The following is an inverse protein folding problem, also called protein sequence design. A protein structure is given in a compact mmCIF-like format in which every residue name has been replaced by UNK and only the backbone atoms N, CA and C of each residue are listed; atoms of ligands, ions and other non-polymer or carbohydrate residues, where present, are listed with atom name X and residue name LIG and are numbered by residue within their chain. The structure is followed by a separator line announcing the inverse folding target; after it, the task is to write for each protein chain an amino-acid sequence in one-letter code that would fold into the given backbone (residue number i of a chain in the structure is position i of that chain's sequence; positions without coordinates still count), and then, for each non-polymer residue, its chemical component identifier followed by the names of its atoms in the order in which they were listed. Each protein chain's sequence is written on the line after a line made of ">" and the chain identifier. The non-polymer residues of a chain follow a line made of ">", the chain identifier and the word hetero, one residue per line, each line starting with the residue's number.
data_IF_800419118176
#
_entry.id   IF_800419118176
#
_cell.length_a   1.000
_cell.length_b   1.000
_cell.length_c   1.000
_cell.angle_alpha   90.00
_cell.angle_beta   90.00
_cell.angle_gamma   90.00
#
_symmetry.space_group_name_H-M   'P 1'
#
loop_
_entity.id
_entity.type
_entity.pdbx_description
1 polymer ?
#
# COMPACT_ATOMS: atom_id res chain seq x y z
N UNK A 1 9.48 -33.61 -8.39
CA UNK A 1 8.67 -33.54 -6.93
C UNK A 1 9.53 -33.17 -6.00
N UNK A 2 9.40 -32.34 -5.27
CA UNK A 2 10.69 -31.74 -4.15
C UNK A 2 10.77 -33.01 -2.90
N UNK A 3 12.03 -33.03 -2.23
CA UNK A 3 11.89 -34.03 -0.98
C UNK A 3 11.51 -33.49 0.06
N UNK A 4 10.86 -33.98 0.79
CA UNK A 4 10.11 -33.22 1.78
C UNK A 4 10.88 -32.57 2.77
N UNK A 5 11.96 -33.21 3.19
CA UNK A 5 13.25 -31.90 4.15
C UNK A 5 13.67 -30.43 3.74
N UNK A 6 13.15 -30.23 2.14
CA UNK A 6 13.59 -29.44 1.47
C UNK A 6 12.26 -28.20 1.25
N UNK A 7 11.33 -29.13 1.19
CA UNK A 7 9.66 -28.16 1.62
C UNK A 7 9.89 -27.74 3.28
N UNK A 8 10.05 -28.40 3.84
CA UNK A 8 9.94 -28.26 5.36
C UNK A 8 10.98 -27.12 5.76
N UNK A 9 12.10 -27.11 4.97
CA UNK A 9 13.25 -25.83 4.95
C UNK A 9 12.95 -25.06 4.47
N UNK A 10 12.23 -24.87 3.46
CA UNK A 10 11.78 -23.72 2.52
C UNK A 10 10.80 -22.72 3.80
N UNK A 11 10.13 -23.42 3.92
CA UNK A 11 8.71 -23.41 4.51
C UNK A 11 9.35 -22.81 5.63
N UNK A 12 10.09 -23.21 6.98
CA UNK A 12 10.50 -22.49 7.71
C UNK A 12 11.09 -21.43 7.68
N UNK A 13 11.95 -21.34 6.58
CA UNK A 13 12.63 -19.76 6.32
C UNK A 13 11.71 -19.17 5.92
N UNK A 14 10.91 -18.92 4.97
CA UNK A 14 9.87 -18.35 4.61
C UNK A 14 8.76 -17.72 5.59
N UNK A 15 8.84 -18.31 6.85
CA UNK A 15 8.28 -18.51 7.98
C UNK A 15 9.08 -17.31 8.78
N UNK A 16 10.51 -17.72 8.67
CA UNK A 16 11.18 -16.85 9.43
C UNK A 16 11.30 -15.12 9.04
N UNK A 17 11.95 -15.41 7.82
CA UNK A 17 11.81 -13.92 7.21
C UNK A 17 10.24 -13.01 7.31
N UNK A 18 9.32 -13.93 7.77
CA UNK A 18 8.13 -12.64 7.79
C UNK A 18 8.04 -12.53 9.14
N UNK A 19 8.75 -13.14 10.24
CA UNK A 19 8.79 -12.85 11.55
C UNK A 19 9.44 -12.17 11.49
N UNK A 20 11.11 -11.94 11.09
CA UNK A 20 12.15 -11.04 11.18
C UNK A 20 11.17 -9.18 9.98
N UNK A 21 10.74 -9.79 9.66
CA UNK A 21 10.49 -8.42 8.89
C UNK A 21 8.89 -7.83 9.60
N UNK A 22 8.27 -8.52 10.09
CA UNK A 22 7.32 -8.12 10.72
C UNK A 22 8.06 -7.03 12.08
N UNK A 23 8.99 -7.72 12.57
CA UNK A 23 9.40 -6.98 13.55
C UNK A 23 10.30 -5.49 13.49
N UNK A 24 10.96 -5.19 12.38
CA UNK A 24 11.25 -4.23 11.77
C UNK A 24 9.59 -3.56 11.29
N UNK A 25 8.97 -4.19 10.39
CA UNK A 25 7.61 -2.96 10.56
C UNK A 25 6.91 -2.42 12.37
N UNK A 26 7.11 -3.14 13.22
CA UNK A 26 6.59 -3.14 14.53
C UNK A 26 7.67 -1.72 15.40
N UNK A 27 9.23 -1.86 14.42
CA UNK A 27 10.10 -0.86 14.89
C UNK A 27 10.00 0.47 14.61
N UNK A 28 9.19 0.17 13.47
CA UNK A 28 9.35 1.74 12.62
C UNK A 28 7.85 2.52 12.68
N UNK A 29 6.55 1.69 13.08
CA UNK A 29 5.43 1.96 13.24
C UNK A 29 5.37 2.57 14.81
N UNK A 30 6.03 1.88 15.83
CA UNK A 30 5.99 1.93 16.75
C UNK A 30 6.81 3.43 17.36
N UNK A 31 7.98 3.52 16.75
CA UNK A 31 8.69 4.69 16.96
C UNK A 31 8.54 5.72 16.47
N UNK A 32 7.55 5.97 15.05
CA UNK A 32 6.41 6.97 15.17
C UNK A 32 5.73 7.49 15.83
N UNK A 33 5.53 7.43 17.04
CA UNK A 33 4.81 7.68 17.97
C UNK A 33 6.04 8.44 19.44
N UNK A 34 6.88 8.92 18.70
CA UNK A 34 7.88 9.82 20.25
C UNK A 34 8.23 11.08 19.29
N UNK A 35 7.31 11.96 19.44
CA UNK A 35 7.26 13.45 19.18
C UNK A 35 7.70 14.21 18.31
N UNK A 36 7.08 14.89 17.55
CA UNK A 36 7.42 16.07 16.85
C UNK A 36 7.30 17.28 17.89
N UNK A 37 8.20 17.21 18.85
CA UNK A 37 8.09 18.21 19.79
C UNK A 37 8.98 19.75 18.86
N UNK A 38 7.45 20.23 17.82
CA UNK A 38 7.90 21.74 17.51
C UNK A 38 8.69 22.26 18.90
N UNK A 39 9.95 22.92 18.89
CA UNK A 39 10.39 23.75 19.78
C UNK A 39 10.21 24.78 19.16
N UNK A 40 9.09 25.84 19.71
CA UNK A 40 8.38 27.12 19.20
C UNK A 40 9.33 27.77 19.99
N UNK A 41 10.47 28.42 19.51
CA UNK A 41 11.87 29.57 20.47
C UNK A 41 10.96 31.15 19.79
N UNK A 42 9.78 31.48 20.79
CA UNK A 42 9.19 32.85 20.61
C UNK A 42 9.71 33.73 21.71
N UNK A 43 10.63 34.74 21.54
CA UNK A 43 10.89 35.68 22.54
C UNK A 43 9.77 36.43 22.49
N UNK A 44 8.91 36.47 23.91
CA UNK A 44 8.38 38.19 24.57
C UNK A 44 7.91 39.18 23.61
N UNK A 45 6.90 39.69 23.75
CA UNK A 45 6.51 40.57 24.56
C UNK A 45 4.81 41.16 24.97
N UNK A 46 4.77 41.25 25.88
CA UNK A 46 2.97 41.86 26.23
C UNK A 46 1.76 42.18 26.67
N UNK A 47 1.14 41.91 27.82
CA UNK A 47 -0.45 41.60 27.96
C UNK A 47 -1.39 42.57 28.13
N UNK A 48 -2.74 42.11 27.17
CA UNK A 48 -3.99 43.13 27.47
C UNK A 48 -5.00 42.18 27.60
N UNK A 49 -6.29 42.38 29.17
CA UNK A 49 -7.04 41.42 29.04
C UNK A 49 -8.12 41.97 28.82
N UNK A 50 -8.77 41.11 28.18
CA UNK A 50 -10.75 41.15 28.19
C UNK A 50 -11.30 39.45 28.33
N UNK A 51 -12.38 39.21 29.14
CA UNK A 51 -12.60 37.32 29.80
C UNK A 51 -13.61 37.49 28.59
N UNK A 52 -13.46 36.29 27.56
CA UNK A 52 -14.15 35.48 27.12
C UNK A 52 -13.81 34.23 27.50
N UNK A 53 -14.60 33.64 28.36
CA UNK A 53 -14.86 32.53 28.88
C UNK A 53 -14.91 31.54 27.89
N UNK A 54 -14.57 31.12 27.05
CA UNK A 54 -14.30 29.88 26.32
C UNK A 54 -13.86 28.77 26.62
N UNK A 55 -13.71 27.91 27.81
CA UNK A 55 -13.54 27.00 28.31
C UNK A 55 -14.17 25.93 27.15
N UNK A 56 -13.35 25.56 26.41
CA UNK A 56 -13.36 24.36 25.77
C UNK A 56 -13.55 22.99 26.02
N UNK A 57 -14.43 22.23 25.85
CA UNK A 57 -14.89 21.27 26.62
C UNK A 57 -13.70 20.36 26.28
N UNK A 58 -12.58 20.27 27.24
CA UNK A 58 -11.60 19.36 27.58
C UNK A 58 -12.72 18.10 28.48
N UNK A 59 -13.23 17.48 27.01
CA UNK A 59 -14.66 16.21 28.15
C UNK A 59 -13.47 15.35 28.60
N UNK A 60 -14.17 14.92 29.89
CA UNK A 60 -13.46 13.62 30.45
C UNK A 60 -13.61 12.63 29.71
N UNK A 61 -13.74 12.53 29.09
CA UNK A 61 -14.19 11.49 27.56
C UNK A 61 -12.50 10.97 26.98
N UNK A 62 -11.44 12.63 26.23
CA UNK A 62 -11.05 12.70 25.67
C UNK A 62 -9.56 12.03 26.86
N UNK A 63 -9.75 12.57 28.36
CA UNK A 63 -8.82 12.01 29.13
C UNK A 63 -8.78 10.68 29.48
N UNK A 64 -10.21 10.21 29.69
CA UNK A 64 -10.28 8.78 29.22
C UNK A 64 -9.98 7.78 28.42
N UNK A 65 -10.06 8.18 27.27
CA UNK A 65 -9.60 8.13 25.87
C UNK A 65 -8.14 7.67 25.83
N UNK A 66 -7.47 8.87 26.49
CA UNK A 66 -5.96 8.76 26.62
C UNK A 66 -5.49 7.64 27.38
N UNK A 67 -6.54 7.80 28.72
CA UNK A 67 -6.09 6.68 29.81
C UNK A 67 -6.51 5.11 28.97
N UNK A 68 -7.12 4.72 28.77
CA UNK A 68 -7.89 3.82 27.86
C UNK A 68 -6.91 3.34 26.65
N UNK A 69 -6.31 4.03 25.79
CA UNK A 69 -5.02 4.27 25.16
C UNK A 69 -4.13 3.68 26.04
N UNK A 70 -3.89 4.53 26.87
CA UNK A 70 -2.48 3.98 27.34
C UNK A 70 -2.52 2.79 28.09
N UNK A 71 -3.80 2.67 29.21
CA UNK A 71 -3.85 1.22 29.32
C UNK A 71 -4.06 -0.49 28.93
N UNK A 72 -4.55 -0.08 27.51
CA UNK A 72 -4.18 -0.76 26.15
C UNK A 72 -3.09 -1.39 25.84
N UNK A 73 -2.02 -0.65 26.40
CA UNK A 73 -0.39 -0.89 26.09
C UNK A 73 -0.18 -1.96 27.15
N UNK A 74 -0.69 -2.68 27.30
CA UNK A 74 -0.80 -4.20 27.34
C UNK A 74 -0.31 -4.85 26.00
N UNK A 75 0.84 -5.11 25.97
CA UNK A 75 1.82 -5.71 24.77
C UNK A 75 0.86 -6.81 24.62
N UNK A 76 0.16 -7.31 23.40
CA UNK A 76 -0.69 -8.38 23.11
C UNK A 76 0.21 -9.67 23.25
N UNK A 77 -0.60 -10.90 24.18
CA UNK A 77 0.78 -11.52 24.91
C UNK A 77 1.06 -12.49 23.54
N UNK A 78 0.30 -12.52 22.39
CA UNK A 78 0.88 -12.92 21.30
C UNK A 78 0.88 -11.77 20.50
N UNK A 79 1.98 -11.92 19.02
CA UNK A 79 2.01 -11.66 18.50
C UNK A 79 0.92 -11.52 16.97
N UNK A 80 0.72 -10.16 16.49
CA UNK A 80 -0.36 -9.80 15.41
C UNK A 80 -0.46 -11.33 14.44
N UNK A 81 0.87 -11.24 13.63
CA UNK A 81 1.37 -12.39 12.93
C UNK A 81 0.55 -13.82 13.54
N UNK A 82 0.79 -13.98 15.13
CA UNK A 82 0.71 -15.52 15.23
C UNK A 82 -1.36 -15.67 15.31
N UNK A 83 -1.55 -14.24 16.19
CA UNK A 83 -3.03 -14.51 15.72
C UNK A 83 -3.46 -14.37 14.44
N UNK A 84 -2.97 -13.98 13.41
CA UNK A 84 -3.30 -14.49 12.07
C UNK A 84 -3.03 -16.22 11.89
N UNK A 85 -1.86 -16.71 12.21
CA UNK A 85 -1.92 -18.14 11.76
C UNK A 85 -2.81 -18.85 12.70
N UNK A 86 -3.16 -18.64 13.64
CA UNK A 86 -4.75 -18.75 14.42
C UNK A 86 -5.79 -18.78 14.30
N UNK A 87 -6.07 -17.67 13.39
CA UNK A 87 -7.54 -17.40 13.10
C UNK A 87 -8.09 -17.96 11.92
N UNK A 88 -7.28 -18.87 11.21
CA UNK A 88 -7.57 -20.31 10.15
C UNK A 88 -8.02 -19.25 8.86
N UNK A 89 -8.00 -20.18 8.02
CA UNK A 89 -8.15 -19.62 6.62
C UNK A 89 -9.89 -19.16 6.32
N UNK A 90 -9.90 -17.63 5.82
CA UNK A 90 -11.10 -17.22 5.23
C UNK A 90 -11.99 -18.61 4.57
N UNK A 91 -12.81 -18.90 5.32
CA UNK A 91 -13.62 -20.25 4.50
C UNK A 91 -15.17 -19.75 4.10
N UNK A 92 -15.73 -20.14 3.08
CA UNK A 92 -16.89 -19.18 2.99
C UNK A 92 -17.94 -19.92 3.77
N UNK A 93 -17.78 -21.41 4.67
CA UNK A 93 -18.53 -21.44 5.67
C UNK A 93 -18.68 -20.94 7.06
N UNK A 94 -17.38 -19.70 7.14
CA UNK A 94 -17.42 -19.55 8.49
C UNK A 94 -17.66 -18.08 7.92
N UNK A 95 -18.04 -17.67 7.23
CA UNK A 95 -18.37 -16.12 6.66
C UNK A 95 -19.29 -16.28 4.96
N UNK A 96 -20.51 -16.64 5.13
CA UNK A 96 -20.82 -16.61 4.21
C UNK A 96 -21.47 -15.61 3.20
N UNK A 97 -21.08 -14.45 3.38
CA UNK A 97 -20.83 -12.81 3.35
C UNK A 97 -19.42 -12.68 2.23
N UNK A 98 -18.75 -13.42 2.34
CA UNK A 98 -17.61 -13.25 2.01
C UNK A 98 -17.36 -14.13 0.28
N UNK A 99 -17.30 -13.30 -0.56
CA UNK A 99 -17.36 -13.87 -2.13
C UNK A 99 -15.92 -14.62 -2.13
N UNK A 100 -15.30 -15.23 -1.71
CA UNK A 100 -13.84 -16.01 -1.88
C UNK A 100 -13.18 -15.99 -3.50
N UNK A 101 -14.18 -16.13 -4.42
CA UNK A 101 -13.43 -16.37 -5.62
C UNK A 101 -13.65 -14.98 -6.42
N UNK A 102 -13.93 -13.94 -5.62
CA UNK A 102 -13.67 -12.59 -6.52
C UNK A 102 -13.42 -11.53 -4.77
N UNK A 103 -12.75 -12.30 -4.19
CA UNK A 103 -11.81 -11.97 -3.31
C UNK A 103 -10.99 -10.70 -3.65
N UNK A 104 -11.17 -9.26 -3.85
CA UNK A 104 -9.65 -8.65 -4.39
C UNK A 104 -9.01 -8.36 -2.32
N UNK A 105 -7.87 -9.22 -2.13
CA UNK A 105 -6.51 -9.38 -1.30
C UNK A 105 -6.48 -8.11 -0.90
N UNK A 106 -5.52 -7.15 -1.69
CA UNK A 106 -5.50 -6.13 -0.90
C UNK A 106 -6.67 -4.87 -0.63
N UNK A 107 -8.01 -5.09 -1.03
CA UNK A 107 -8.90 -4.30 -0.68
C UNK A 107 -9.01 -4.60 1.06
N UNK A 108 -9.05 -6.16 1.03
CA UNK A 108 -9.25 -6.79 2.47
C UNK A 108 -8.61 -6.49 3.25
N UNK A 109 -7.20 -6.41 3.10
CA UNK A 109 -6.34 -5.60 4.01
C UNK A 109 -6.12 -4.46 4.44
N UNK A 110 -6.97 -3.78 3.40
CA UNK A 110 -6.36 -2.26 3.63
C UNK A 110 -7.93 -2.08 4.36
N UNK A 111 -8.85 -2.78 4.25
CA UNK A 111 -10.14 -2.66 5.19
C UNK A 111 -10.49 -3.24 6.62
N UNK A 112 -9.87 -4.22 6.56
CA UNK A 112 -9.02 -5.17 8.03
C UNK A 112 -8.83 -3.88 9.48
N UNK A 113 -9.48 -3.75 10.05
CA UNK A 113 -9.30 -3.24 11.65
C UNK A 113 -9.02 -3.85 12.74
N UNK A 114 -8.82 -5.55 12.75
CA UNK A 114 -8.40 -6.79 13.06
C UNK A 114 -6.93 -6.37 13.77
N UNK A 115 -6.10 -5.69 12.81
CA UNK A 115 -4.31 -5.40 13.52
C UNK A 115 -3.92 -4.30 13.18
N UNK A 116 -3.27 -3.67 13.98
CA UNK A 116 -2.74 -2.67 13.06
C UNK A 116 -1.20 -2.29 12.44
N UNK A 117 -0.27 -3.57 12.40
CA UNK A 117 0.82 -3.67 11.90
C UNK A 117 0.85 -4.68 10.28
N UNK A 118 0.47 -5.27 10.97
CA UNK A 118 -0.29 -6.79 9.52
C UNK A 118 -0.28 -6.30 8.52
N UNK A 119 -1.38 -5.51 8.48
CA UNK A 119 -1.85 -5.34 6.90
C UNK A 119 -1.26 -3.95 6.24
N UNK A 120 -0.49 -3.36 6.81
CA UNK A 120 0.38 -2.78 6.31
C UNK A 120 1.82 -3.60 5.64
N UNK A 121 2.32 -4.04 6.40
CA UNK A 121 3.80 -5.96 5.37
C UNK A 121 2.65 -6.54 4.67
N UNK A 122 1.32 -6.94 4.85
CA UNK A 122 0.82 -7.45 3.80
C UNK A 122 0.23 -6.88 2.57
N UNK A 123 0.03 -5.65 2.78
CA UNK A 123 -0.19 -4.64 1.95
C UNK A 123 0.79 -4.43 0.62
N UNK A 124 2.00 -4.32 1.49
CA UNK A 124 3.23 -4.20 0.92
C UNK A 124 3.56 -5.51 0.23
N UNK A 125 4.05 -6.38 0.62
CA UNK A 125 4.25 -7.82 -0.23
C UNK A 125 3.50 -7.87 -1.26
N UNK A 126 2.03 -7.89 -1.27
CA UNK A 126 0.82 -8.33 -2.28
C UNK A 126 1.10 -7.02 -3.52
N UNK A 127 1.55 -6.13 -3.23
CA UNK A 127 1.81 -5.26 -4.16
C UNK A 127 2.68 -5.48 -5.17
N UNK A 128 3.72 -6.69 -4.51
CA UNK A 128 5.02 -6.83 -5.29
C UNK A 128 4.34 -7.91 -6.80
N UNK A 129 4.48 -7.38 -8.09
CA UNK A 129 4.09 -8.31 -9.12
C UNK A 129 5.10 -9.66 -9.21
N UNK A 130 4.47 -10.98 -8.98
CA UNK A 130 4.93 -12.30 -9.11
C UNK A 130 5.61 -12.46 -10.23
N UNK A 131 5.30 -12.12 -11.81
CA UNK A 131 5.74 -11.99 -12.89
C UNK A 131 5.70 -11.23 -13.29
N UNK A 132 7.06 -11.55 -14.52
CA UNK A 132 8.16 -10.87 -15.19
C UNK A 132 7.33 -10.31 -16.12
N UNK A 133 6.17 -11.24 -16.71
CA UNK A 133 5.43 -10.67 -17.78
C UNK A 133 4.86 -9.30 -17.77
N UNK A 134 4.58 -8.85 -16.25
CA UNK A 134 4.06 -7.90 -16.62
C UNK A 134 4.86 -6.02 -16.83
N UNK A 135 6.29 -6.55 -17.32
CA UNK A 135 7.47 -5.93 -17.75
C UNK A 135 7.32 -6.40 -19.20
N UNK A 136 7.16 -7.27 -19.33
CA UNK A 136 7.29 -7.59 -20.68
C UNK A 136 6.08 -7.41 -21.73
N UNK A 137 4.79 -7.55 -21.10
CA UNK A 137 3.70 -6.65 -21.95
C UNK A 137 3.70 -5.20 -21.60
N UNK A 138 4.20 -4.52 -21.04
CA UNK A 138 4.54 -3.36 -20.60
C UNK A 138 5.83 -2.43 -21.88
N UNK A 139 7.01 -3.56 -22.23
CA UNK A 139 7.56 -3.82 -23.51
C UNK A 139 7.27 -3.51 -24.51
N UNK A 140 6.37 -4.36 -24.50
CA UNK A 140 5.56 -4.89 -26.05
C UNK A 140 4.72 -3.70 -26.47
N UNK A 141 3.99 -2.76 -25.01
CA UNK A 141 3.24 -1.92 -26.07
C UNK A 141 4.37 -0.79 -26.10
N UNK A 142 5.78 -0.62 -25.71
CA UNK A 142 6.82 0.08 -25.83
C UNK A 142 7.35 -0.38 -27.15
N UNK A 143 7.21 -1.17 -27.37
CA UNK A 143 7.89 -1.12 -29.03
C UNK A 143 6.97 -1.24 -29.97
N UNK A 144 5.96 -0.76 -30.03
CA UNK A 144 4.36 -0.55 -30.88
C UNK A 144 4.17 1.30 -30.93
N UNK A 145 5.12 1.90 -29.79
CA UNK A 145 4.58 3.72 -30.07
C UNK A 145 6.07 4.27 -29.59
N UNK A 146 7.11 4.12 -30.41
CA UNK A 146 7.96 4.96 -30.26
C UNK A 146 7.72 5.21 -31.75
N UNK A 147 6.79 6.60 -32.18
CA UNK A 147 7.32 7.52 -33.22
C UNK A 147 8.48 8.52 -33.66
N UNK A 148 8.72 8.77 -34.40
CA UNK A 148 10.18 9.49 -35.13
C UNK A 148 10.18 10.21 -33.87
N UNK A 149 9.38 11.17 -33.34
CA UNK A 149 9.60 12.29 -32.29
C UNK A 149 10.21 11.69 -30.95
N UNK A 150 9.74 10.34 -30.82
CA UNK A 150 10.38 9.61 -29.79
C UNK A 150 11.67 9.00 -29.70
N UNK A 151 11.76 8.70 -31.30
CA UNK A 151 12.93 7.98 -31.78
C UNK A 151 14.82 9.26 -31.46
N UNK A 152 14.08 10.03 -31.12
CA UNK A 152 14.73 11.36 -31.73
C UNK A 152 15.19 11.97 -29.91
N UNK A 153 14.73 11.35 -28.36
CA UNK A 153 14.66 11.39 -27.64
C UNK A 153 15.82 10.91 -26.70
N UNK A 154 16.32 11.29 -25.70
CA UNK A 154 17.18 10.73 -24.67
C UNK A 154 16.40 9.34 -24.12
N UNK A 155 16.90 8.43 -24.50
CA UNK A 155 16.09 7.23 -23.31
C UNK A 155 15.27 7.54 -22.01
N UNK A 156 16.11 8.05 -20.72
CA UNK A 156 15.86 8.60 -19.38
C UNK A 156 14.81 9.54 -19.86
N UNK A 157 14.82 10.42 -20.80
CA UNK A 157 13.56 11.35 -21.29
C UNK A 157 11.91 10.55 -21.67
N UNK A 158 12.63 9.66 -22.09
CA UNK A 158 11.48 8.36 -22.55
C UNK A 158 10.72 7.79 -21.50
N UNK A 159 11.67 7.49 -20.62
CA UNK A 159 11.22 6.94 -19.61
C UNK A 159 10.22 7.64 -18.62
N UNK A 160 10.86 8.48 -18.31
CA UNK A 160 10.12 10.00 -17.45
C UNK A 160 9.07 10.30 -18.06
N UNK A 161 8.99 10.41 -19.60
CA UNK A 161 7.51 10.29 -20.20
C UNK A 161 6.30 9.33 -20.25
N UNK A 162 6.76 8.61 -20.05
CA UNK A 162 5.79 7.06 -20.10
C UNK A 162 5.63 7.04 -18.47
N UNK A 163 6.31 6.81 -17.43
CA UNK A 163 5.96 7.01 -16.54
C UNK A 163 5.13 8.18 -15.61
N UNK A 164 5.60 9.36 -16.36
CA UNK A 164 4.28 10.46 -15.95
C UNK A 164 3.17 10.42 -16.83
N UNK A 165 3.42 9.66 -17.97
CA UNK A 165 2.22 9.35 -19.16
C UNK A 165 1.30 8.49 -17.93
N UNK A 166 2.04 7.28 -17.69
CA UNK A 166 1.16 6.34 -16.73
C UNK A 166 0.17 6.63 -15.49
N UNK A 167 1.48 7.51 -14.80
CA UNK A 167 1.10 8.36 -13.29
C UNK A 167 -0.22 9.05 -13.76
N UNK A 168 -0.37 9.58 -14.86
CA UNK A 168 -1.76 10.70 -14.82
C UNK A 168 -2.64 10.10 -15.25
N UNK A 169 -2.51 9.12 -16.48
CA UNK A 169 -3.57 8.39 -16.37
C UNK A 169 -4.72 7.13 -15.30
N UNK A 170 -3.94 6.93 -14.35
CA UNK A 170 -3.93 6.26 -13.26
C UNK A 170 -4.90 7.25 -12.10
N UNK A 171 -3.85 8.30 -12.06
CA UNK A 171 -4.75 9.65 -11.46
C UNK A 171 -6.10 10.14 -11.72
N UNK A 172 -6.32 10.18 -13.24
CA UNK A 172 -7.52 11.20 -14.04
C UNK A 172 -8.37 10.24 -14.75
N UNK A 173 -8.13 8.45 -14.46
CA UNK A 173 -8.60 7.77 -15.14
C UNK A 173 -8.68 7.67 -16.77
N UNK A 174 -8.09 7.97 -17.47
CA UNK A 174 -7.98 8.41 -18.84
C UNK A 174 -7.23 6.84 -19.52
N UNK A 175 -8.38 6.43 -20.38
CA UNK A 175 -8.46 5.14 -20.71
C UNK A 175 -7.26 5.46 -22.50
N UNK A 176 -6.43 4.31 -22.91
CA UNK A 176 -5.67 4.43 -24.49
C UNK A 176 -6.79 4.21 -24.77
N UNK A 177 -7.08 5.48 -26.19
CA UNK A 177 -7.54 4.69 -27.73
C UNK A 177 -6.57 3.81 -27.72
N UNK A 178 -7.24 2.55 -28.20
CA UNK A 178 -7.06 1.46 -28.97
C UNK A 178 -6.53 2.34 -30.57
N UNK A 179 -5.37 2.56 -30.69
CA UNK A 179 -5.00 2.38 -32.57
C UNK A 179 -4.77 1.66 -33.13
N UNK A 180 -5.11 0.68 -32.87
CA UNK A 180 -5.13 -0.41 -33.70
C UNK A 180 -6.19 -0.61 -35.45
N UNK A 181 -6.87 0.91 -34.43
CA UNK A 181 -8.35 0.03 -35.86
C UNK A 181 -8.03 1.58 -36.90
N UNK A 182 -6.62 2.62 -36.59
CA UNK A 182 -6.66 3.66 -37.36
C UNK A 182 -5.57 3.56 -38.63
N UNK A 183 -4.67 2.49 -38.30
CA UNK A 183 -3.90 2.11 -38.86
C UNK A 183 -4.17 1.00 -40.09
N UNK A 184 -5.26 0.45 -39.91
CA UNK A 184 -6.42 -0.67 -40.79
C UNK A 184 -6.86 0.05 -41.86
N UNK A 185 -7.23 1.56 -41.29
CA UNK A 185 -8.40 2.68 -41.91
C UNK A 185 -7.08 3.53 -42.82
N UNK A 186 -5.94 3.72 -42.19
CA UNK A 186 -5.08 3.78 -43.95
C UNK A 186 -4.42 3.32 -44.45
N UNK A 187 -4.07 1.88 -44.39
CA UNK A 187 -3.70 1.09 -45.07
C UNK A 187 -5.00 0.31 -46.39
N UNK A 188 -5.66 0.38 -45.64
CA UNK A 188 -7.85 0.32 -46.85
C UNK A 188 -7.45 1.55 -47.42
N UNK A 189 -6.92 2.77 -47.01
CA UNK A 189 -7.31 3.97 -47.85
C UNK A 189 -5.94 4.82 -49.08
N UNK A 190 -4.92 3.28 -49.42
CA UNK A 190 -3.89 3.68 -49.83
C UNK A 190 -4.00 2.20 -51.15
N UNK A 191 -5.13 1.50 -51.34
CA UNK A 191 -5.61 0.80 -52.46
C UNK A 191 -6.63 1.04 -53.05
N UNK A 192 -6.69 2.37 -53.34
CA UNK A 192 -7.84 2.68 -54.45
C UNK A 192 -7.10 3.83 -55.33
#
# INVERSE_FOLDING_TARGET
>A
MYPSYEVELNISKVRQTLYDLYDEYVEMYNSGSSGQSVTQNSSSSSPSPSPSVAVAPYSGMSEFLTHVSASESVRPEKNELDLYFEDGLLTAKDNPGVDIVNLDALKWWKDTSKYKILPKMAIDILAIPISTVASEATFSVGTRVIGAYRSSLAPETVEMLMCAGDWCRKQHGIKKKDKVLDLDLYMLKRKV
#
